data_IF_476031380078
#
_entry.id   IF_476031380078
#
_cell.length_a   1.000
_cell.length_b   1.000
_cell.length_c   1.000
_cell.angle_alpha   90.00
_cell.angle_beta   90.00
_cell.angle_gamma   90.00
#
_symmetry.space_group_name_H-M   'P 1'
#
loop_
_entity.id
_entity.type
_entity.pdbx_description
1 polymer ?
#
# COMPACT_ATOMS: atom_id res chain seq x y z
N UNK A 1 8.03 9.84 -5.62
CA UNK A 1 7.39 8.65 -5.61
C UNK A 1 8.29 7.77 -3.57
N UNK A 2 9.39 8.05 -3.26
CA UNK A 2 9.85 7.38 -2.07
C UNK A 2 9.09 7.67 -1.07
N UNK A 3 8.72 9.42 -1.19
CA UNK A 3 8.36 10.17 -0.34
C UNK A 3 6.43 9.89 -0.14
N UNK A 4 5.89 9.08 -0.84
CA UNK A 4 4.64 8.75 -1.20
C UNK A 4 4.16 7.24 -0.16
N UNK A 5 5.60 6.21 -0.03
CA UNK A 5 5.93 4.59 0.37
C UNK A 5 4.75 4.74 1.61
N UNK A 6 4.88 5.51 3.16
CA UNK A 6 4.91 5.48 3.96
C UNK A 6 3.47 5.80 3.98
N UNK A 7 2.85 6.78 3.24
CA UNK A 7 1.58 7.38 3.22
C UNK A 7 0.35 6.19 2.38
N UNK A 8 1.15 5.24 2.11
CA UNK A 8 0.52 3.98 1.37
C UNK A 8 0.80 2.98 2.22
N UNK A 9 1.60 2.90 2.86
CA UNK A 9 1.60 1.72 3.93
C UNK A 9 0.61 2.10 4.62
N UNK A 10 0.60 3.44 5.43
CA UNK A 10 0.11 3.97 6.49
C UNK A 10 -1.71 3.68 5.94
N UNK A 11 -2.35 4.02 4.96
CA UNK A 11 -3.40 4.18 4.33
C UNK A 11 -3.65 1.90 4.08
N UNK A 12 -2.95 1.35 4.14
CA UNK A 12 -3.14 0.22 3.94
C UNK A 12 -3.66 -0.73 5.89
N UNK A 13 -3.02 -0.40 6.30
CA UNK A 13 -2.73 -0.39 7.95
C UNK A 13 -4.42 0.44 8.23
N UNK A 14 -4.73 1.63 8.34
CA UNK A 14 -6.01 2.06 8.21
C UNK A 14 -6.82 1.34 7.52
N UNK A 15 -7.16 0.92 6.68
CA UNK A 15 -7.69 0.20 6.07
C UNK A 15 -8.09 -0.76 6.30
N UNK A 16 -7.29 -1.76 6.83
CA UNK A 16 -6.93 -3.07 7.51
C UNK A 16 -8.08 -2.98 8.73
N UNK A 17 -7.05 -2.38 9.86
CA UNK A 17 -8.11 -1.89 10.75
C UNK A 17 -9.21 -1.76 10.98
N UNK A 18 -9.76 -0.39 10.08
CA UNK A 18 -11.57 -0.55 9.40
C UNK A 18 -11.79 -1.30 9.16
N UNK A 19 -11.25 -2.09 8.22
CA UNK A 19 -12.06 -3.88 7.75
C UNK A 19 -12.41 -4.69 9.19
N UNK A 20 -11.25 -4.84 10.05
CA UNK A 20 -11.54 -5.83 11.18
C UNK A 20 -12.29 -5.27 11.88
N UNK A 21 -12.58 -4.33 12.61
CA UNK A 21 -13.27 -3.23 13.51
C UNK A 21 -14.95 -3.53 12.98
N UNK A 22 -14.97 -3.39 11.23
CA UNK A 22 -16.58 -2.99 10.55
C UNK A 22 -17.07 -4.60 10.56
N UNK A 23 -16.14 -5.87 10.36
CA UNK A 23 -15.97 -7.02 10.67
C UNK A 23 -16.32 -7.78 11.90
N UNK A 24 -16.52 -6.76 12.80
CA UNK A 24 -16.17 -7.50 14.71
C UNK A 24 -17.63 -7.08 14.74
N UNK A 25 -17.86 -5.78 14.31
CA UNK A 25 -19.03 -4.87 14.43
C UNK A 25 -20.26 -5.73 13.83
N UNK A 26 -20.35 -5.90 12.63
CA UNK A 26 -21.28 -6.98 11.78
C UNK A 26 -21.52 -8.57 12.65
N UNK A 27 -20.30 -9.06 13.29
CA UNK A 27 -20.88 -10.31 13.43
C UNK A 27 -21.40 -9.81 15.46
N UNK A 28 -21.16 -9.28 15.72
CA UNK A 28 -21.98 -9.05 17.05
C UNK A 28 -23.18 -8.31 16.78
N UNK A 29 -23.82 -7.48 15.54
CA UNK A 29 -24.85 -6.60 15.18
C UNK A 29 -25.90 -8.05 14.34
N UNK A 30 -25.20 -8.82 13.85
CA UNK A 30 -25.81 -10.09 13.25
C UNK A 30 -26.65 -10.92 14.62
N UNK A 31 -25.71 -11.33 15.46
CA UNK A 31 -25.91 -12.01 16.53
C UNK A 31 -27.27 -11.64 17.63
N UNK A 32 -27.47 -9.99 17.63
CA UNK A 32 -27.87 -9.44 18.49
C UNK A 32 -29.28 -9.14 17.82
N UNK A 33 -29.20 -9.12 16.43
CA UNK A 33 -30.26 -8.63 15.56
C UNK A 33 -31.07 -9.61 15.30
N UNK A 34 -30.75 -10.86 15.05
CA UNK A 34 -32.14 -11.81 14.89
C UNK A 34 -33.33 -11.94 15.28
N UNK A 35 -33.26 -11.29 16.78
CA UNK A 35 -34.43 -10.75 17.35
C UNK A 35 -35.15 -10.41 17.03
N UNK A 36 -34.93 -9.18 16.62
CA UNK A 36 -35.96 -8.11 16.36
C UNK A 36 -36.32 -7.97 14.27
N UNK A 37 -37.09 -8.28 14.31
CA UNK A 37 -37.60 -9.41 12.71
C UNK A 37 -38.25 -8.31 11.66
N UNK A 38 -38.25 -6.63 11.59
CA UNK A 38 -38.73 -5.88 10.87
C UNK A 38 -37.63 -5.61 10.32
N UNK A 39 -37.37 -6.58 9.00
CA UNK A 39 -36.89 -5.77 7.60
C UNK A 39 -35.83 -5.26 7.65
N UNK A 40 -35.60 -4.47 9.04
CA UNK A 40 -34.16 -3.40 8.40
C UNK A 40 -32.50 -4.31 8.47
N UNK A 41 -32.73 -5.69 9.64
CA UNK A 41 -31.27 -6.02 9.82
C UNK A 41 -30.95 -6.54 8.43
N UNK A 42 -31.65 -7.70 7.44
CA UNK A 42 -31.35 -7.77 6.26
C UNK A 42 -30.64 -6.49 5.24
N UNK A 43 -31.30 -5.59 5.45
CA UNK A 43 -30.86 -4.91 4.45
C UNK A 43 -29.78 -3.82 5.13
N UNK A 44 -29.26 -3.80 6.09
CA UNK A 44 -28.12 -2.96 6.98
C UNK A 44 -26.80 -4.41 6.65
N UNK A 45 -27.60 -5.92 6.54
CA UNK A 45 -26.23 -6.52 6.56
C UNK A 45 -25.66 -6.87 5.48
N UNK A 46 -26.66 -6.63 4.03
CA UNK A 46 -26.30 -6.38 2.51
C UNK A 46 -25.78 -5.05 2.19
N UNK A 47 -25.76 -4.41 3.15
CA UNK A 47 -25.00 -2.78 2.70
C UNK A 47 -23.86 -2.99 3.63
N UNK A 48 -23.45 -3.42 4.79
CA UNK A 48 -22.47 -3.60 5.38
C UNK A 48 -21.51 -5.00 4.87
N UNK A 49 -22.07 -6.23 4.22
CA UNK A 49 -21.31 -6.94 3.16
C UNK A 49 -20.56 -5.84 1.78
N UNK A 50 -21.63 -5.22 1.10
CA UNK A 50 -21.18 -4.40 0.31
C UNK A 50 -19.53 -3.30 0.29
N UNK A 51 -19.86 -2.48 1.97
CA UNK A 51 -18.68 -2.30 2.70
C UNK A 51 -17.42 -3.00 2.56
N UNK A 52 -17.38 -4.17 3.07
CA UNK A 52 -16.38 -5.21 3.64
C UNK A 52 -16.22 -5.27 2.16
N UNK A 53 -16.77 -5.76 0.97
CA UNK A 53 -15.96 -5.73 -0.33
C UNK A 53 -15.52 -4.83 -0.72
N UNK A 54 -15.91 -3.93 -0.91
CA UNK A 54 -15.42 -2.60 -1.49
C UNK A 54 -14.44 -2.42 -0.57
N UNK A 55 -13.95 -2.23 1.31
CA UNK A 55 -12.45 -1.97 1.49
C UNK A 55 -11.44 -3.17 1.19
N UNK A 56 -12.24 -4.28 0.97
CA UNK A 56 -11.16 -5.05 0.54
C UNK A 56 -10.70 -5.07 -0.82
N UNK A 57 -11.60 -4.74 -1.90
CA UNK A 57 -10.97 -4.02 -3.18
C UNK A 57 -9.97 -2.98 -3.33
N UNK A 58 -10.49 -1.79 -1.88
CA UNK A 58 -9.30 -0.94 -2.18
C UNK A 58 -7.86 -1.40 -1.19
N UNK A 59 -8.10 -2.48 -0.54
CA UNK A 59 -6.96 -2.36 0.10
C UNK A 59 -6.27 -3.42 -0.82
N UNK A 60 -6.75 -4.53 -1.29
CA UNK A 60 -6.07 -5.08 -3.06
C UNK A 60 -5.24 -3.79 -3.72
N UNK A 61 -5.86 -2.89 -4.21
CA UNK A 61 -5.63 -2.04 -4.89
C UNK A 61 -4.55 -1.38 -3.89
N UNK A 62 -4.50 -1.07 -3.25
CA UNK A 62 -3.34 -0.03 -2.24
C UNK A 62 -2.13 -1.04 -1.96
N UNK A 63 -2.15 -2.43 -1.84
CA UNK A 63 -1.40 -3.80 -1.71
C UNK A 63 -0.65 -3.45 -3.08
N UNK A 64 -1.51 -3.58 -4.26
CA UNK A 64 -0.63 -3.27 -5.68
C UNK A 64 0.09 -2.27 -5.88
N UNK A 65 0.02 -1.16 -5.65
CA UNK A 65 0.49 0.01 -5.83
C UNK A 65 1.67 0.02 -4.67
N UNK A 66 1.36 -0.55 -3.26
CA UNK A 66 2.73 -0.17 -2.18
C UNK A 66 3.88 -1.45 -3.56
N UNK A 67 3.39 -2.64 -3.63
CA UNK A 67 4.38 -3.52 -4.42
C UNK A 67 4.73 -3.14 -5.74
N UNK A 68 4.29 -2.19 -6.57
CA UNK A 68 4.70 -1.18 -7.42
C UNK A 68 5.76 -0.29 -7.21
N UNK A 69 5.01 -0.05 -6.75
CA UNK A 69 6.45 1.34 -5.44
C UNK A 69 7.40 0.69 -4.81
N UNK A 70 7.90 -0.72 -4.39
CA UNK A 70 8.91 -1.28 -3.84
C UNK A 70 9.45 -1.09 -4.86
N UNK A 71 9.39 -2.27 -5.91
CA UNK A 71 10.07 -2.82 -6.83
C UNK A 71 10.46 -1.81 -7.83
N UNK A 72 9.64 -0.37 -7.81
CA UNK A 72 10.37 0.52 -9.06
C UNK A 72 11.76 1.46 -8.02
N UNK A 73 11.10 1.41 -6.97
CA UNK A 73 12.04 2.29 -5.95
C UNK A 73 13.47 1.56 -5.51
N UNK A 74 13.28 0.39 -5.44
CA UNK A 74 14.72 -0.50 -5.23
C UNK A 74 15.33 -0.57 -6.53
N UNK A 75 15.16 -0.87 -7.54
CA UNK A 75 15.90 -0.75 -8.88
C UNK A 75 16.20 0.74 -9.49
N UNK A 76 15.90 2.39 -8.76
CA UNK A 76 16.06 3.50 -9.08
C UNK A 76 17.06 3.66 -8.05
N UNK A 77 17.19 2.70 -6.71
CA UNK A 77 17.74 2.95 -6.03
C UNK A 77 19.41 2.42 -6.10
N UNK A 78 19.32 1.41 -7.16
CA UNK A 78 20.48 0.25 -7.35
C UNK A 78 20.95 0.82 -9.18
N UNK A 79 20.28 0.99 -9.68
CA UNK A 79 20.34 2.15 -10.82
C UNK A 79 21.49 3.36 -10.56
N UNK A 80 20.43 4.37 -9.36
CA UNK A 80 21.09 5.81 -9.11
C UNK A 80 22.56 5.81 -8.22
N UNK A 81 22.69 4.33 -7.44
CA UNK A 81 24.16 3.87 -6.80
C UNK A 81 24.94 3.84 -7.85
N UNK A 82 24.60 2.70 -8.96
CA UNK A 82 25.63 1.98 -9.91
C UNK A 82 26.32 3.40 -11.02
N UNK A 83 25.05 4.37 -11.37
CA UNK A 83 25.43 5.71 -12.05
C UNK A 83 26.34 6.56 -11.15
N UNK A 84 26.22 6.59 -9.81
CA UNK A 84 26.66 7.43 -9.04
C UNK A 84 28.34 6.90 -8.96
N UNK A 85 28.68 5.61 -8.79
CA UNK A 85 29.89 5.25 -8.81
C UNK A 85 30.71 5.09 -10.37
N UNK A 86 30.10 4.87 -11.22
CA UNK A 86 30.65 4.95 -12.77
C UNK A 86 30.86 6.60 -12.89
N UNK A 87 30.34 7.56 -12.31
CA UNK A 87 30.54 8.99 -12.56
C UNK A 87 31.52 9.43 -11.42
N UNK A 88 31.53 8.75 -10.55
CA UNK A 88 32.91 9.02 -9.71
C UNK A 88 34.00 8.48 -10.28
N UNK A 89 33.95 7.64 -10.81
CA UNK A 89 35.24 6.64 -11.12
C UNK A 89 35.59 7.13 -12.48
N UNK A 90 34.80 7.55 -13.30
CA UNK A 90 35.08 8.55 -14.80
C UNK A 90 35.48 9.84 -14.10
N UNK A 91 35.19 10.79 -13.17
CA UNK A 91 35.47 11.57 -12.43
C UNK A 91 37.09 11.75 -12.14
N UNK A 92 37.00 10.95 -10.99
CA UNK A 92 38.59 10.42 -10.90
C UNK A 92 39.56 10.40 -12.05
N UNK A 93 39.08 9.38 -13.15
CA UNK A 93 39.82 8.96 -14.15
C UNK A 93 40.05 10.10 -15.23
N UNK A 94 39.36 11.46 -15.39
CA UNK A 94 39.29 12.51 -16.00
C UNK A 94 40.55 13.38 -14.83
N UNK A 95 40.14 13.60 -13.72
CA UNK A 95 40.68 14.00 -12.58
C UNK A 95 42.72 13.72 -12.63
N UNK A 96 42.78 12.53 -12.69
CA UNK A 96 43.96 11.62 -12.79
C UNK A 96 44.73 12.02 -13.79
N UNK A 97 44.31 12.63 -15.03
CA UNK A 97 45.15 13.43 -16.46
C UNK A 97 45.48 11.94 -17.53
N UNK A 98 45.01 12.53 -18.22
CA UNK A 98 44.69 11.19 -19.50
C UNK A 98 46.46 11.19 -19.55
N UNK A 99 47.30 9.98 -19.68
CA UNK A 99 48.05 9.70 -19.87
C UNK A 99 48.84 9.57 -20.96
N UNK A 100 49.89 11.23 -21.23
CA UNK A 100 50.13 11.67 -22.68
C UNK A 100 50.17 12.83 -23.01
N UNK A 101 49.78 13.83 -22.18
CA UNK A 101 49.92 15.49 -22.93
C UNK A 101 50.93 16.29 -22.23
#
# INVERSE_FOLDING_TARGET
>A
MRAAQPHFEQALSEVGRAHSSMQDQATTLESSWTSDSDGAAPAFIGALNTWLENCEKVRQALQVVTDKLEANTGNYQHVQTNTSDVANHMQQAMSAGLPGF
#
